data_IF_814581462156
#
_entry.id   IF_814581462156
#
_cell.length_a   1.000
_cell.length_b   1.000
_cell.length_c   1.000
_cell.angle_alpha   90.00
_cell.angle_beta   90.00
_cell.angle_gamma   90.00
#
_symmetry.space_group_name_H-M   'P 1'
#
loop_
_entity.id
_entity.type
_entity.pdbx_description
1 polymer ?
#
# COMPACT_ATOMS: atom_id res chain seq x y z
N UNK A 1 -15.17 2.15 -15.04
CA UNK A 1 -14.78 3.53 -14.00
C UNK A 1 -13.29 3.87 -14.06
N UNK A 2 -13.15 4.82 -14.63
CA UNK A 2 -12.21 5.62 -14.76
C UNK A 2 -11.05 6.16 -13.17
N UNK A 3 -10.42 5.56 -13.14
CA UNK A 3 -9.32 6.07 -11.93
C UNK A 3 -8.68 7.19 -12.61
N UNK A 4 -8.83 8.12 -11.77
CA UNK A 4 -8.33 9.62 -12.17
C UNK A 4 -6.49 9.35 -12.47
N UNK A 5 -6.20 10.36 -13.11
CA UNK A 5 -4.63 10.73 -13.39
C UNK A 5 -4.67 12.15 -12.68
N UNK A 6 -4.36 12.82 -11.97
CA UNK A 6 -4.10 14.04 -11.31
C UNK A 6 -4.07 15.14 -12.34
N UNK A 7 -4.77 14.36 -13.93
CA UNK A 7 -4.45 15.35 -15.48
C UNK A 7 -4.83 14.55 -16.07
N UNK A 8 -5.97 14.92 -16.91
CA UNK A 8 -5.94 14.17 -18.51
C UNK A 8 -4.57 14.27 -19.33
N UNK A 9 -4.23 13.45 -20.00
CA UNK A 9 -3.07 13.55 -21.14
C UNK A 9 -3.51 13.99 -21.55
N UNK A 10 -1.95 15.31 -22.53
CA UNK A 10 -2.19 16.20 -23.35
C UNK A 10 -2.13 15.05 -24.60
N UNK A 11 -3.05 14.89 -25.60
CA UNK A 11 -2.49 14.20 -26.52
C UNK A 11 -2.97 15.42 -27.73
N UNK A 12 -2.01 14.78 -29.12
CA UNK A 12 -1.42 15.58 -30.46
C UNK A 12 -1.59 14.68 -31.40
N UNK A 13 -2.71 14.40 -32.66
CA UNK A 13 -2.66 13.52 -33.29
C UNK A 13 -2.87 12.19 -32.61
N UNK A 14 -2.92 11.90 -31.57
CA UNK A 14 -3.31 10.80 -30.65
C UNK A 14 -4.47 10.07 -30.46
N UNK A 15 -4.78 9.42 -30.32
CA UNK A 15 -6.33 8.48 -30.26
C UNK A 15 -6.19 6.91 -29.26
N UNK A 16 -7.37 6.59 -29.29
CA UNK A 16 -7.77 5.38 -28.17
C UNK A 16 -6.69 4.87 -27.56
N UNK A 17 -5.60 6.07 -26.74
CA UNK A 17 -5.21 5.44 -25.80
C UNK A 17 -5.40 5.19 -24.33
N UNK A 18 -5.29 4.77 -23.14
CA UNK A 18 -5.39 4.13 -22.10
C UNK A 18 -4.23 4.69 -21.50
N UNK A 19 -3.93 5.74 -20.44
CA UNK A 19 -2.65 5.82 -19.39
C UNK A 19 -3.33 5.96 -18.25
N UNK A 20 -2.66 5.42 -17.36
CA UNK A 20 -2.53 5.89 -16.21
C UNK A 20 -0.85 6.34 -15.80
N UNK A 21 -1.10 7.30 -15.13
CA UNK A 21 0.21 8.18 -14.83
C UNK A 21 0.17 9.19 -13.93
N UNK A 22 0.83 9.19 -12.97
CA UNK A 22 1.00 10.59 -11.95
C UNK A 22 1.53 11.52 -12.11
N UNK A 23 2.47 11.52 -13.03
CA UNK A 23 3.50 12.71 -14.09
C UNK A 23 2.48 13.38 -15.30
N UNK A 24 2.80 14.19 -15.19
CA UNK A 24 2.24 15.25 -16.67
C UNK A 24 2.74 14.14 -17.56
N UNK A 25 1.79 13.93 -18.29
CA UNK A 25 1.77 12.54 -20.07
C UNK A 25 1.18 13.54 -21.28
N UNK A 26 2.35 13.27 -22.03
CA UNK A 26 1.93 13.57 -23.41
C UNK A 26 2.00 12.59 -24.46
N UNK A 27 1.10 12.14 -25.44
CA UNK A 27 0.96 11.37 -26.13
C UNK A 27 0.99 12.36 -27.60
N UNK A 28 1.84 12.33 -28.26
CA UNK A 28 2.19 12.65 -30.11
C UNK A 28 2.04 11.65 -30.84
N UNK A 29 1.46 11.39 -31.73
CA UNK A 29 1.09 10.82 -33.04
C UNK A 29 1.40 8.97 -32.75
N UNK A 30 0.70 8.88 -31.48
CA UNK A 30 0.26 7.62 -31.19
C UNK A 30 -0.74 7.29 -31.39
N UNK A 31 -1.35 5.92 -31.06
CA UNK A 31 -2.79 5.65 -31.09
C UNK A 31 -2.51 3.64 -30.42
N UNK A 32 -3.72 3.27 -29.27
CA UNK A 32 -3.93 2.50 -29.26
C UNK A 32 -2.79 1.83 -28.12
N UNK A 33 -2.60 2.60 -27.54
CA UNK A 33 -1.68 2.32 -26.61
C UNK A 33 -2.19 2.57 -25.21
N UNK A 34 -1.73 1.22 -24.47
CA UNK A 34 -1.82 1.43 -22.93
C UNK A 34 -0.63 1.43 -21.97
N UNK A 35 -0.46 2.65 -21.37
CA UNK A 35 0.40 3.52 -20.71
C UNK A 35 0.30 3.40 -19.12
N UNK A 36 1.00 2.36 -18.77
CA UNK A 36 0.83 2.60 -16.89
C UNK A 36 2.44 3.01 -16.31
N UNK A 37 2.16 4.08 -15.56
CA UNK A 37 2.94 4.35 -14.88
C UNK A 37 3.29 4.60 -13.63
N UNK A 38 3.84 3.63 -13.07
CA UNK A 38 4.00 3.54 -11.24
C UNK A 38 5.25 4.12 -10.84
N UNK A 39 5.54 3.97 -9.76
CA UNK A 39 6.38 4.51 -8.79
C UNK A 39 7.76 3.95 -9.60
N UNK A 40 8.10 2.24 -9.66
CA UNK A 40 8.61 1.80 -9.86
C UNK A 40 9.03 1.36 -11.56
N UNK A 41 8.07 0.85 -12.53
CA UNK A 41 7.85 0.84 -13.86
C UNK A 41 6.73 1.78 -14.30
N UNK A 42 7.84 1.98 -15.68
CA UNK A 42 6.66 2.12 -16.97
C UNK A 42 6.35 0.91 -17.72
N UNK A 43 5.39 0.79 -17.92
CA UNK A 43 4.73 0.17 -18.73
C UNK A 43 3.93 0.56 -19.98
N UNK A 44 4.73 0.37 -21.16
CA UNK A 44 3.62 1.00 -22.69
C UNK A 44 3.66 -0.32 -23.56
N UNK A 45 2.46 -0.54 -23.54
CA UNK A 45 2.02 -1.71 -24.88
C UNK A 45 0.86 -1.26 -25.48
N UNK A 46 0.90 -1.97 -26.78
CA UNK A 46 -0.60 -1.95 -27.58
C UNK A 46 -2.04 -2.38 -26.79
N UNK A 47 -2.69 -1.98 -27.17
CA UNK A 47 -4.13 -2.32 -26.56
C UNK A 47 -4.13 -3.74 -26.92
N UNK A 48 -4.65 -5.19 -26.12
CA UNK A 48 -4.54 -6.22 -26.31
C UNK A 48 -3.79 -7.10 -25.93
N UNK A 49 -2.35 -6.75 -26.00
CA UNK A 49 -1.31 -7.34 -25.70
C UNK A 49 -0.86 -7.86 -24.10
N UNK A 50 -1.77 -7.33 -23.67
CA UNK A 50 -1.77 -8.10 -22.16
C UNK A 50 -0.78 -9.50 -21.71
N UNK A 51 -0.83 -10.59 -22.64
CA UNK A 51 -0.94 -11.67 -22.42
C UNK A 51 0.79 -12.08 -22.28
N UNK A 52 1.32 -10.80 -23.27
CA UNK A 52 2.80 -10.59 -23.24
C UNK A 52 3.26 -9.89 -21.79
N UNK A 53 2.53 -9.47 -21.04
CA UNK A 53 3.06 -8.67 -19.85
C UNK A 53 3.27 -9.76 -18.96
N UNK A 54 2.68 -11.07 -18.94
CA UNK A 54 3.12 -12.12 -18.31
C UNK A 54 4.93 -12.02 -18.39
N UNK A 55 5.07 -12.17 -19.76
CA UNK A 55 6.71 -12.46 -20.18
C UNK A 55 7.66 -11.30 -19.54
N UNK A 56 6.97 -10.15 -19.59
CA UNK A 56 7.67 -8.98 -19.26
C UNK A 56 7.96 -8.98 -17.22
N UNK A 57 6.99 -9.45 -16.67
CA UNK A 57 6.97 -9.80 -15.29
C UNK A 57 8.22 -10.80 -15.25
N UNK A 58 8.10 -12.01 -15.54
CA UNK A 58 8.58 -13.34 -15.48
C UNK A 58 10.45 -12.57 -15.55
N UNK A 59 10.81 -11.56 -16.92
CA UNK A 59 11.86 -11.43 -17.21
C UNK A 59 12.50 -9.88 -16.03
N UNK A 60 11.56 -9.68 -15.44
CA UNK A 60 11.59 -8.75 -14.24
C UNK A 60 11.94 -9.44 -12.69
N UNK A 61 11.09 -10.46 -12.61
CA UNK A 61 11.25 -11.12 -11.42
C UNK A 61 12.79 -11.64 -11.48
N UNK A 62 13.16 -12.12 -12.59
CA UNK A 62 14.65 -12.48 -12.26
C UNK A 62 15.64 -11.77 -12.41
N UNK A 63 16.03 -10.35 -13.29
CA UNK A 63 16.61 -9.51 -13.34
C UNK A 63 16.58 -8.18 -12.28
N UNK A 64 15.55 -7.90 -12.01
CA UNK A 64 14.81 -6.49 -11.12
C UNK A 64 13.83 -7.25 -10.03
N UNK A 65 14.29 -7.99 -9.13
CA UNK A 65 13.09 -8.80 -8.28
C UNK A 65 12.39 -7.98 -7.49
N UNK A 66 13.48 -6.82 -6.85
CA UNK A 66 12.89 -5.62 -6.37
C UNK A 66 11.58 -4.86 -7.16
N UNK A 67 11.83 -4.44 -8.09
CA UNK A 67 10.21 -4.24 -8.58
C UNK A 67 9.45 -5.00 -8.78
N UNK A 68 9.05 -6.53 -8.99
CA UNK A 68 8.25 -7.39 -8.53
C UNK A 68 8.39 -7.05 -7.08
N UNK A 69 9.01 -7.36 -6.36
CA UNK A 69 8.49 -7.40 -4.74
C UNK A 69 8.11 -6.16 -3.85
N UNK A 70 8.57 -5.03 -4.57
CA UNK A 70 7.41 -3.95 -3.70
C UNK A 70 6.29 -3.17 -4.73
N UNK A 71 5.16 -3.85 -4.25
CA UNK A 71 4.53 -3.22 -4.33
C UNK A 71 4.29 -1.90 -3.63
N UNK A 72 4.84 -0.36 -4.09
CA UNK A 72 4.65 0.13 -2.89
C UNK A 72 3.32 0.79 -2.89
N UNK A 73 2.31 0.13 -2.97
CA UNK A 73 0.69 0.20 -2.58
C UNK A 73 0.33 -1.36 -2.62
N UNK A 74 0.03 -1.45 -1.22
CA UNK A 74 -0.86 -2.78 -1.40
C UNK A 74 -2.11 -2.64 -0.71
N UNK A 75 -3.17 -3.31 -1.71
CA UNK A 75 -4.80 -3.02 -1.46
C UNK A 75 -4.66 -4.49 -0.28
N UNK A 76 -5.98 -4.32 0.83
CA UNK A 76 -6.31 -5.06 1.14
C UNK A 76 -7.62 -5.26 1.64
N UNK A 77 -8.84 -6.02 2.11
CA UNK A 77 -10.21 -5.78 1.96
C UNK A 77 -10.41 -4.47 3.57
N UNK A 78 -9.71 -4.25 4.11
CA UNK A 78 -9.75 -3.22 5.31
C UNK A 78 -9.15 -2.01 4.70
N UNK A 79 -8.65 -1.72 3.56
CA UNK A 79 -8.14 -0.40 3.00
C UNK A 79 -6.65 -0.72 2.16
N UNK A 80 -5.50 -0.03 2.33
CA UNK A 80 -4.78 -0.05 1.21
C UNK A 80 -2.93 0.42 2.56
N UNK A 81 -2.02 -0.31 2.17
CA UNK A 81 -0.56 0.59 2.84
C UNK A 81 0.14 0.47 1.82
N UNK A 82 0.63 1.40 2.29
CA UNK A 82 1.82 1.96 1.11
C UNK A 82 2.98 1.98 1.73
N UNK A 83 4.30 1.59 0.96
CA UNK A 83 5.88 1.59 2.19
C UNK A 83 6.40 2.90 1.30
N UNK A 84 6.47 3.99 2.50
CA UNK A 84 7.14 5.05 1.94
C UNK A 84 9.12 5.31 2.41
N UNK A 85 9.58 4.56 3.00
CA UNK A 85 10.86 3.65 2.77
C UNK A 85 10.92 3.00 3.77
N UNK A 86 12.25 2.32 3.23
CA UNK A 86 12.77 1.24 4.58
C UNK A 86 14.61 0.79 4.42
N UNK A 87 15.31 0.86 5.69
CA UNK A 87 16.60 0.93 5.61
C UNK A 87 16.87 -0.45 6.52
N UNK A 88 18.38 -0.41 6.69
CA UNK A 88 18.89 -1.52 7.95
C UNK A 88 18.24 -1.24 9.32
N UNK A 89 17.20 -1.68 9.90
CA UNK A 89 16.74 -2.10 11.00
C UNK A 89 15.65 -0.88 11.15
N UNK A 90 14.42 -0.60 9.91
CA UNK A 90 13.47 0.20 9.73
C UNK A 90 12.63 0.26 8.40
N UNK A 91 11.13 0.18 8.65
CA UNK A 91 10.52 0.20 7.35
C UNK A 91 9.33 1.45 7.76
N UNK A 92 8.81 2.15 7.14
CA UNK A 92 7.92 3.06 7.18
C UNK A 92 6.76 2.22 6.56
N UNK A 93 5.66 2.70 6.72
CA UNK A 93 4.38 2.24 6.14
C UNK A 93 3.47 3.81 6.52
N UNK A 94 2.72 3.95 5.12
CA UNK A 94 1.13 4.71 4.95
C UNK A 94 0.49 3.59 5.14
N UNK A 95 -0.76 3.87 6.27
CA UNK A 95 -1.59 2.73 6.33
C UNK A 95 -3.01 3.72 6.37
N UNK A 96 -4.13 3.01 5.21
CA UNK A 96 -5.60 3.93 5.04
C UNK A 96 -6.18 3.00 5.64
N UNK A 97 -7.22 3.06 6.47
CA UNK A 97 -8.04 1.78 6.79
C UNK A 97 -9.64 2.71 6.59
N UNK A 98 -10.15 2.13 5.99
CA UNK A 98 -11.67 2.41 5.52
C UNK A 98 -12.59 2.27 6.73
N UNK A 99 -14.05 3.22 6.36
CA UNK A 99 -14.80 3.53 7.20
C UNK A 99 -15.29 2.26 7.86
N UNK A 100 -15.20 2.06 9.24
CA UNK A 100 -15.60 0.49 9.65
C UNK A 100 -14.87 -0.38 9.53
N UNK A 101 -13.98 -0.33 9.12
CA UNK A 101 -12.52 -1.50 8.72
C UNK A 101 -11.81 -1.63 10.08
N UNK A 102 -10.92 -2.65 9.98
CA UNK A 102 -9.93 -3.02 10.99
C UNK A 102 -9.07 -4.29 10.14
N UNK A 103 -7.98 -3.86 10.90
CA UNK A 103 -6.59 -5.04 11.01
C UNK A 103 -6.90 -5.88 11.37
N UNK A 104 -6.03 -7.58 11.48
CA UNK A 104 -6.02 -8.36 12.29
C UNK A 104 -5.50 -8.30 13.63
N UNK A 105 -6.40 -8.81 14.12
CA UNK A 105 -5.56 -9.14 16.22
C UNK A 105 -4.74 -10.25 15.77
N UNK A 106 -3.39 -9.03 15.82
CA UNK A 106 -1.61 -9.83 15.91
C UNK A 106 -0.65 -9.54 16.78
N UNK A 107 0.44 -10.04 16.15
CA UNK A 107 1.44 -9.77 17.19
C UNK A 107 2.53 -10.28 16.07
N UNK A 108 4.04 -9.63 16.29
CA UNK A 108 5.26 -9.60 15.94
C UNK A 108 6.54 -10.41 16.89
N UNK A 109 7.12 -11.04 16.52
CA UNK A 109 8.58 -11.38 17.47
C UNK A 109 9.81 -10.65 17.18
N UNK A 110 10.04 -10.07 15.84
CA UNK A 110 10.90 -9.24 15.55
C UNK A 110 11.12 -8.04 15.51
N UNK A 111 10.09 -7.41 15.63
CA UNK A 111 9.95 -5.81 15.45
C UNK A 111 9.00 -5.21 16.11
N UNK A 112 9.24 -3.94 16.94
CA UNK A 112 7.89 -2.75 17.70
C UNK A 112 7.78 -2.07 16.10
N UNK A 113 6.18 -1.58 16.90
CA UNK A 113 5.82 -0.46 15.28
C UNK A 113 5.49 0.88 16.75
N UNK A 114 5.11 1.81 15.76
CA UNK A 114 5.02 2.83 16.33
C UNK A 114 3.81 3.52 15.04
N UNK A 115 2.77 4.08 15.99
CA UNK A 115 1.55 4.42 14.96
C UNK A 115 1.17 5.81 15.38
N UNK A 116 1.42 6.48 14.27
CA UNK A 116 1.02 8.10 14.05
C UNK A 116 -0.09 8.37 12.81
N UNK A 117 -1.40 8.72 13.64
CA UNK A 117 -2.71 9.29 13.68
C UNK A 117 -2.50 10.32 12.55
N UNK A 118 -2.27 10.44 11.55
CA UNK A 118 -2.12 11.35 10.50
C UNK A 118 -3.71 12.09 10.24
N UNK A 119 -4.85 11.52 10.31
CA UNK A 119 -5.96 12.14 10.09
C UNK A 119 -6.87 10.93 10.53
N UNK A 120 -8.43 11.29 10.54
CA UNK A 120 -9.51 10.49 11.37
C UNK A 120 -8.83 10.19 12.55
N UNK A 121 -9.96 9.15 13.09
CA UNK A 121 -9.92 8.15 14.81
C UNK A 121 -9.74 7.09 14.73
N UNK A 122 -8.68 6.70 15.34
CA UNK A 122 -8.29 4.90 15.53
C UNK A 122 -8.67 4.51 16.61
N UNK A 123 -9.16 3.62 17.18
CA UNK A 123 -8.93 2.95 18.59
C UNK A 123 -8.04 2.07 18.11
N UNK A 124 -7.12 2.06 18.71
CA UNK A 124 -6.16 0.96 18.93
C UNK A 124 -5.98 0.03 20.23
N UNK A 125 -6.10 -1.68 19.90
CA UNK A 125 -6.28 -2.26 20.83
C UNK A 125 -4.80 -3.00 21.05
N UNK A 126 -3.71 -3.05 22.18
CA UNK A 126 -2.62 -3.65 22.63
C UNK A 126 -3.16 -4.61 23.67
N UNK A 127 -2.87 -5.53 23.77
CA UNK A 127 -3.16 -6.81 24.61
C UNK A 127 -4.70 -7.09 25.29
N UNK A 128 -5.30 -6.44 26.04
CA UNK A 128 -6.43 -6.35 26.60
C UNK A 128 -7.19 -4.82 26.75
N UNK A 129 -6.29 -3.88 26.40
CA UNK A 129 -6.56 -2.65 26.30
C UNK A 129 -7.01 -1.79 25.04
N UNK A 130 -8.10 -1.03 25.36
CA UNK A 130 -8.52 -0.17 24.20
C UNK A 130 -8.25 1.26 24.50
N UNK A 131 -7.21 2.02 23.72
CA UNK A 131 -6.92 3.38 23.64
C UNK A 131 -7.70 3.76 22.21
N UNK A 132 -8.35 4.94 22.30
CA UNK A 132 -8.60 5.81 21.05
C UNK A 132 -7.66 6.59 21.27
N UNK A 133 -7.40 7.11 19.58
CA UNK A 133 -6.12 7.83 19.37
C UNK A 133 -6.60 8.77 18.52
N UNK A 134 -6.53 10.22 18.75
CA UNK A 134 -7.02 11.12 17.65
C UNK A 134 -5.78 11.73 16.33
N UNK A 135 -6.16 12.42 15.90
CA UNK A 135 -4.80 13.02 14.71
C UNK A 135 -3.49 13.91 15.62
N UNK A 136 -2.77 13.49 15.45
CA UNK A 136 -1.58 14.09 16.06
C UNK A 136 -0.87 12.97 17.20
N UNK A 137 -1.44 12.10 17.95
CA UNK A 137 -1.57 11.35 18.65
C UNK A 137 -0.76 10.04 18.44
N UNK A 138 0.13 9.84 19.50
CA UNK A 138 0.42 8.38 18.39
C UNK A 138 0.53 7.01 20.03
N UNK A 139 1.35 6.04 18.96
CA UNK A 139 1.24 5.03 20.17
C UNK A 139 2.65 4.22 19.74
N UNK A 140 3.11 3.24 20.69
CA UNK A 140 3.88 2.15 20.92
C UNK A 140 3.97 0.96 21.28
N UNK A 141 4.12 0.08 20.27
CA UNK A 141 3.63 -1.19 20.26
C UNK A 141 5.20 -2.15 20.32
N UNK A 142 5.38 -3.02 21.51
CA UNK A 142 6.47 -3.20 21.87
C UNK A 142 6.39 -5.58 21.04
N UNK A 143 7.43 -5.73 20.36
CA UNK A 143 7.22 -6.93 19.58
C UNK A 143 6.42 -7.34 21.15
N UNK A 144 6.12 -8.89 20.09
CA UNK A 144 4.93 -9.67 21.01
C UNK A 144 3.81 -9.48 21.68
N UNK A 145 3.85 -8.25 22.03
CA UNK A 145 2.63 -7.58 22.02
C UNK A 145 1.18 -7.72 21.22
N UNK A 146 -0.47 -8.44 21.93
CA UNK A 146 -1.32 -8.69 20.74
C UNK A 146 -1.52 -6.81 20.13
N UNK A 147 -1.92 -6.76 19.33
CA UNK A 147 -2.42 -5.21 18.86
C UNK A 147 -3.64 -5.56 17.63
N UNK A 148 -4.46 -4.13 17.56
CA UNK A 148 -5.12 -4.41 16.20
C UNK A 148 -5.49 -2.62 16.14
N UNK A 149 -5.70 -2.47 14.63
CA UNK A 149 -6.10 -1.29 14.50
C UNK A 149 -7.34 -1.19 14.12
N UNK A 150 -8.35 -0.47 14.50
CA UNK A 150 -9.61 -0.31 13.87
C UNK A 150 -9.98 1.38 13.93
N UNK A 151 -10.52 1.23 12.58
CA UNK A 151 -11.03 2.90 11.85
C UNK A 151 -13.03 2.79 12.60
N UNK A 152 -13.35 2.93 13.62
CA UNK A 152 -14.60 3.59 13.75
C UNK A 152 -15.21 4.67 13.41
N UNK A 153 -14.90 5.72 12.77
CA UNK A 153 -15.39 6.46 11.89
C UNK A 153 -16.16 6.55 10.70
N UNK A 154 -16.75 7.23 10.45
CA UNK A 154 -17.07 7.09 8.59
C UNK A 154 -16.34 8.22 7.32
N UNK A 155 -15.01 8.84 7.76
CA UNK A 155 -14.25 9.22 7.18
C UNK A 155 -13.01 7.71 7.33
N UNK A 156 -12.31 7.83 6.01
CA UNK A 156 -10.84 6.99 6.08
C UNK A 156 -9.94 7.54 7.39
N UNK A 157 -9.35 6.16 7.85
CA UNK A 157 -8.36 6.96 8.92
C UNK A 157 -6.54 6.33 8.14
N UNK A 158 -6.00 7.62 8.64
CA UNK A 158 -4.42 7.68 7.88
C UNK A 158 -3.31 7.87 9.05
N UNK A 159 -2.87 6.38 9.06
CA UNK A 159 -1.97 5.84 9.80
C UNK A 159 -0.68 6.02 9.22
N UNK A 160 0.60 7.04 9.81
CA UNK A 160 1.89 6.37 9.65
C UNK A 160 2.10 5.15 10.57
N UNK A 161 2.86 4.29 10.15
CA UNK A 161 3.29 3.08 10.73
C UNK A 161 4.74 2.89 10.77
N UNK A 162 5.83 3.61 11.79
CA UNK A 162 7.37 2.83 11.86
C UNK A 162 7.34 1.75 12.25
N UNK A 163 7.85 0.42 11.62
CA UNK A 163 8.60 -0.46 12.02
C UNK A 163 10.13 -0.55 12.36
N UNK A 164 10.49 -1.41 13.60
CA UNK A 164 11.93 -1.21 14.18
C UNK A 164 12.43 -2.92 14.21
N UNK A 165 13.11 -2.96 14.38
CA UNK A 165 13.54 -4.62 14.59
C UNK A 165 14.93 -5.26 13.66
N UNK A 166 15.04 -6.47 13.80
CA UNK A 166 16.00 -7.03 13.20
C UNK A 166 15.75 -7.70 11.91
N UNK A 167 14.28 -7.94 11.73
CA UNK A 167 13.70 -8.66 11.09
C UNK A 167 12.19 -8.11 10.31
N UNK A 168 11.86 -7.53 9.42
CA UNK A 168 10.43 -6.52 9.03
C UNK A 168 10.08 -6.75 8.26
N UNK A 169 9.83 -8.86 7.72
CA UNK A 169 9.22 -9.16 6.91
C UNK A 169 7.50 -9.61 7.19
N UNK A 170 6.98 -9.47 6.31
CA UNK A 170 5.48 -10.03 6.56
C UNK A 170 4.81 -11.46 6.79
N UNK A 171 5.99 -11.89 7.17
CA UNK A 171 5.87 -13.74 7.52
C UNK A 171 6.20 -13.85 8.74
N UNK A 172 6.58 -12.23 9.74
CA UNK A 172 6.88 -12.37 11.29
C UNK A 172 5.18 -11.97 11.68
N UNK A 173 3.92 -12.29 11.15
CA UNK A 173 2.54 -11.43 11.35
C UNK A 173 2.06 -12.83 12.03
N UNK A 174 1.89 -12.96 12.68
CA UNK A 174 1.19 -14.03 13.60
C UNK A 174 -0.26 -13.65 13.80
N UNK A 175 -1.25 -13.61 12.90
CA UNK A 175 -2.80 -13.38 13.32
C UNK A 175 -3.30 -14.35 14.26
N UNK A 176 -4.43 -13.60 15.21
CA UNK A 176 -5.09 -14.22 16.29
C UNK A 176 -6.25 -13.95 15.95
N UNK A 177 -7.10 -13.03 15.02
CA UNK A 177 -7.91 -13.07 14.71
C UNK A 177 -7.87 -12.02 13.08
N UNK A 178 -8.86 -12.22 12.69
CA UNK A 178 -8.88 -11.52 10.93
C UNK A 178 -10.13 -11.90 10.49
N UNK A 179 -10.81 -10.85 10.25
CA UNK A 179 -12.37 -10.86 9.97
C UNK A 179 -12.48 -11.28 8.19
N UNK A 180 -11.13 -11.42 8.09
CA UNK A 180 -11.19 -11.73 6.21
C UNK A 180 -10.67 -12.93 5.68
N UNK A 181 -10.58 -13.50 6.76
CA UNK A 181 -9.79 -15.10 6.78
C UNK A 181 -8.76 -15.23 5.58
N UNK A 182 -7.85 -14.44 6.27
CA UNK A 182 -6.45 -14.44 5.73
C UNK A 182 -5.49 -14.86 7.21
N UNK A 183 -4.48 -16.24 6.48
CA UNK A 183 -3.64 -16.99 7.10
C UNK A 183 -2.55 -16.26 7.39
#
# INVERSE_FOLDING_TARGET
>A
KKMKSDGEPLQIDASENFVIAKKPTALVDVQNLLVVDTEDALLIAKKGSSQKVKEVYKHFSNSLPEICEAHTSVYRPWGSYEVLGEGNGYKMKKIIVKPGKRLSLQKHFKRNEHWIVVEGEALVTIDSDKTPLKQNESIYIKKEQTHRLENTANTDLIVIEVQTGEYLGEDDIVRISDDYDRK
#
